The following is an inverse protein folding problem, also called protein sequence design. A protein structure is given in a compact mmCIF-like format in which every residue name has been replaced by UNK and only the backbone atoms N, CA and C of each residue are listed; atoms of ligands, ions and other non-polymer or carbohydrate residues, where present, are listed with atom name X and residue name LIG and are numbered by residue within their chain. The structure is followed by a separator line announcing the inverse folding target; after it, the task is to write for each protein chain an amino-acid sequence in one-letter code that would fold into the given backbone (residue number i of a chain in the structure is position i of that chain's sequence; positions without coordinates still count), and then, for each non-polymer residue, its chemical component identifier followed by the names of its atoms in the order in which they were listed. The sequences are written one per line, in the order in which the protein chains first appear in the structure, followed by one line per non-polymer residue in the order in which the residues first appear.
data_IF_292405547750
#
_entry.id   IF_292405547750
#
_cell.length_a   1.000
_cell.length_b   1.000
_cell.length_c   1.000
_cell.angle_alpha   90.00
_cell.angle_beta   90.00
_cell.angle_gamma   90.00
#
_symmetry.space_group_name_H-M   'P 1'
#
loop_
_entity.id
_entity.type
_entity.pdbx_description
1 polymer ?
#
# COMPACT_ATOMS: atom_id res chain seq x y z
N UNK A 1 25.35 16.41 -50.72
CA UNK A 1 23.62 16.87 -49.62
C UNK A 1 23.17 15.59 -49.18
N UNK A 2 23.27 15.05 -48.78
CA UNK A 2 22.58 14.29 -47.86
C UNK A 2 22.94 14.71 -46.57
N UNK A 3 22.14 14.36 -45.46
CA UNK A 3 21.25 13.76 -44.44
C UNK A 3 20.78 14.33 -44.01
N UNK A 4 18.82 14.40 -43.82
CA UNK A 4 17.98 14.65 -43.04
C UNK A 4 16.69 14.07 -43.36
N UNK A 5 17.06 13.14 -44.71
CA UNK A 5 15.51 12.02 -44.32
C UNK A 5 16.25 10.63 -43.66
N UNK A 6 17.62 10.60 -43.90
CA UNK A 6 17.63 8.76 -42.80
C UNK A 6 17.71 9.36 -41.27
N UNK A 7 17.38 9.95 -40.83
CA UNK A 7 16.73 10.24 -39.65
C UNK A 7 15.85 9.95 -38.88
N UNK A 8 14.66 10.39 -39.80
CA UNK A 8 13.24 10.00 -39.72
C UNK A 8 12.74 8.48 -39.71
N UNK A 9 13.52 7.71 -40.43
CA UNK A 9 13.46 6.28 -40.96
C UNK A 9 13.74 5.48 -39.45
N UNK A 10 15.09 5.80 -38.95
CA UNK A 10 15.51 5.21 -37.74
C UNK A 10 14.61 5.38 -36.26
N UNK A 11 13.53 6.32 -36.32
CA UNK A 11 12.39 6.62 -35.27
C UNK A 11 11.50 5.77 -35.42
N UNK A 12 11.11 5.19 -36.40
CA UNK A 12 10.37 4.65 -37.01
C UNK A 12 10.47 2.88 -36.93
N UNK A 13 11.41 2.67 -36.31
CA UNK A 13 12.06 1.18 -36.37
C UNK A 13 12.41 0.52 -34.85
N UNK A 14 12.02 1.54 -34.27
CA UNK A 14 12.63 1.61 -32.40
C UNK A 14 11.48 1.04 -31.42
N UNK A 15 10.54 1.32 -32.18
CA UNK A 15 9.14 1.09 -31.41
C UNK A 15 8.69 -0.87 -31.67
N UNK A 16 9.47 -1.38 -32.25
CA UNK A 16 8.92 -2.80 -33.11
C UNK A 16 9.63 -3.72 -31.92
N UNK A 17 10.26 -3.53 -31.54
CA UNK A 17 11.27 -4.90 -30.95
C UNK A 17 10.95 -4.48 -29.54
N UNK A 18 9.98 -5.33 -29.43
CA UNK A 18 9.40 -5.69 -28.19
C UNK A 18 9.45 -4.69 -26.60
N UNK A 19 8.19 -4.45 -26.52
CA UNK A 19 6.69 -4.24 -25.37
C UNK A 19 6.32 -5.89 -25.89
N UNK A 20 7.12 -6.91 -24.85
CA UNK A 20 6.38 -8.19 -24.76
C UNK A 20 4.53 -7.55 -24.20
N UNK A 21 3.38 -8.15 -24.68
CA UNK A 21 2.76 -7.86 -24.17
C UNK A 21 2.76 -8.05 -22.53
N UNK A 22 2.59 -6.70 -21.41
CA UNK A 22 2.39 -7.40 -20.09
C UNK A 22 1.64 -8.52 -19.99
N UNK A 23 1.93 -9.33 -19.35
CA UNK A 23 0.89 -10.43 -18.73
C UNK A 23 -0.07 -10.06 -18.21
N UNK A 24 -1.41 -10.45 -19.09
CA UNK A 24 -2.60 -9.76 -18.27
C UNK A 24 -2.91 -9.91 -16.73
N UNK A 25 -2.59 -8.70 -16.46
CA UNK A 25 -2.88 -8.90 -14.51
C UNK A 25 -4.14 -9.87 -14.26
N UNK A 26 -3.47 -10.70 -14.02
CA UNK A 26 -4.54 -11.88 -13.38
C UNK A 26 -5.59 -11.32 -12.45
N UNK A 27 -6.89 -11.01 -12.96
CA UNK A 27 -7.52 -10.19 -12.04
C UNK A 27 -7.46 -11.11 -10.59
N UNK A 28 -6.98 -9.97 -9.65
CA UNK A 28 -6.75 -10.67 -8.02
C UNK A 28 -8.05 -10.51 -7.47
N UNK A 29 -9.51 -11.63 -7.30
CA UNK A 29 -10.15 -11.36 -6.60
C UNK A 29 -9.99 -10.64 -5.18
N UNK A 30 -9.63 -10.61 -4.62
CA UNK A 30 -8.99 -9.41 -3.47
C UNK A 30 -8.98 -8.26 -3.31
N UNK A 31 -8.37 -7.88 -4.71
CA UNK A 31 -7.87 -6.58 -5.01
C UNK A 31 -9.60 -5.88 -5.28
N UNK A 32 -10.69 -6.59 -6.12
CA UNK A 32 -11.79 -6.34 -6.02
C UNK A 32 -12.59 -6.23 -5.08
N UNK A 33 -11.97 -6.66 -4.21
CA UNK A 33 -12.77 -6.72 -2.29
C UNK A 33 -12.96 -5.57 -2.20
N UNK A 34 -11.47 -5.07 -1.76
CA UNK A 34 -10.77 -3.73 -1.51
C UNK A 34 -11.36 -2.67 -2.17
N UNK A 35 -11.14 -2.84 -3.35
CA UNK A 35 -11.60 -1.63 -3.97
C UNK A 35 -13.18 -1.68 -3.86
N UNK A 36 -13.52 -2.41 -3.85
CA UNK A 36 -15.23 -2.40 -3.14
C UNK A 36 -15.30 -1.89 -2.09
N UNK A 37 -14.78 -1.99 -1.13
CA UNK A 37 -15.10 -1.42 0.14
C UNK A 37 -14.65 -0.37 0.05
N UNK A 38 -14.19 0.49 -0.94
CA UNK A 38 -13.31 1.73 -1.11
C UNK A 38 -12.34 2.46 0.13
N UNK A 39 -11.73 1.50 0.80
CA UNK A 39 -10.48 1.54 1.23
C UNK A 39 -9.78 2.62 1.66
N UNK A 40 -9.37 3.40 0.34
CA UNK A 40 -8.79 4.17 -0.09
C UNK A 40 -9.41 5.94 0.83
N UNK A 41 -10.47 5.82 0.28
CA UNK A 41 -11.10 6.88 1.37
C UNK A 41 -11.19 7.05 2.58
N UNK A 42 -11.55 6.02 2.81
CA UNK A 42 -11.97 5.81 4.11
C UNK A 42 -10.67 6.17 5.00
N UNK A 43 -9.45 5.64 4.59
CA UNK A 43 -7.70 5.85 5.25
C UNK A 43 -7.55 7.51 4.86
N UNK A 44 -7.54 7.67 3.69
CA UNK A 44 -7.52 9.47 3.94
C UNK A 44 -7.97 10.48 4.74
N UNK A 45 -9.72 10.34 4.67
CA UNK A 45 -10.74 11.12 5.77
C UNK A 45 -9.86 11.10 6.80
N UNK A 46 -9.57 9.83 7.82
CA UNK A 46 -9.46 9.94 8.72
C UNK A 46 -7.98 10.02 8.88
N UNK A 47 -7.07 9.91 8.07
CA UNK A 47 -5.98 10.01 8.36
C UNK A 47 -5.67 12.04 8.60
N UNK A 48 -6.35 12.82 7.50
CA UNK A 48 -6.51 14.26 7.35
C UNK A 48 -6.67 14.61 8.89
N UNK A 49 -7.65 13.93 10.14
CA UNK A 49 -8.40 14.20 10.90
C UNK A 49 -7.84 13.85 11.95
N UNK A 50 -6.69 13.00 12.68
CA UNK A 50 -6.42 12.66 13.62
C UNK A 50 -4.25 12.77 13.39
N UNK A 51 -4.20 12.76 12.20
CA UNK A 51 -2.62 12.96 12.31
C UNK A 51 -1.88 14.29 12.01
N UNK A 52 -2.10 14.73 13.28
CA UNK A 52 -1.12 16.34 13.23
C UNK A 52 0.05 16.09 13.65
N UNK A 53 0.81 14.75 14.32
CA UNK A 53 2.02 14.72 14.85
C UNK A 53 2.68 13.74 14.43
N UNK A 54 2.09 12.73 13.16
CA UNK A 54 2.59 11.80 12.48
C UNK A 54 3.01 12.28 11.02
N UNK A 55 3.47 11.71 9.91
CA UNK A 55 3.44 12.09 8.86
C UNK A 55 3.16 10.72 8.01
N UNK A 56 1.91 10.84 7.34
CA UNK A 56 1.64 9.60 6.84
C UNK A 56 1.44 9.79 4.98
N UNK A 57 1.69 8.81 4.35
CA UNK A 57 2.02 8.21 2.90
C UNK A 57 1.39 7.36 2.21
N UNK A 58 0.93 7.58 1.26
CA UNK A 58 0.42 6.20 0.35
C UNK A 58 -0.88 6.80 -0.36
N UNK A 59 -2.28 5.94 -0.30
CA UNK A 59 -2.15 4.59 -0.20
C UNK A 59 -1.35 3.48 -1.20
N UNK A 60 -0.90 2.86 -0.56
CA UNK A 60 -0.07 1.91 -1.17
C UNK A 60 -0.79 0.57 -1.53
N UNK A 61 -0.90 0.24 -3.04
CA UNK A 61 -1.69 -1.46 -3.06
C UNK A 61 -0.77 -2.30 -3.55
N UNK A 62 -0.80 -3.58 -2.96
CA UNK A 62 -0.19 -4.80 -3.01
C UNK A 62 -1.25 -5.57 -3.19
N UNK A 63 -0.57 -6.93 -3.98
CA UNK A 63 -1.24 -8.06 -4.49
C UNK A 63 -0.38 -9.26 -4.45
N UNK A 64 -0.89 -10.51 -3.75
CA UNK A 64 0.54 -11.87 -3.82
C UNK A 64 -1.41 -12.80 -4.33
N UNK A 65 -0.51 -13.87 -3.96
CA UNK A 65 -1.36 -15.75 -4.28
C UNK A 65 -2.60 -15.25 -3.17
N UNK A 66 -3.46 -15.47 -3.34
CA UNK A 66 -4.71 -15.38 -2.06
C UNK A 66 -4.54 -14.26 -1.79
N UNK A 67 -3.94 -13.08 -1.67
CA UNK A 67 -4.29 -12.09 -0.78
C UNK A 67 -3.96 -10.59 -1.94
N UNK A 68 -4.88 -9.71 -1.05
CA UNK A 68 -4.73 -8.14 -1.44
C UNK A 68 -4.48 -7.19 -0.27
N UNK A 69 -4.06 -6.00 -0.79
CA UNK A 69 -3.79 -5.03 0.40
C UNK A 69 -3.65 -3.66 0.04
N UNK A 70 -4.27 -2.88 0.91
CA UNK A 70 -4.22 -1.18 0.66
C UNK A 70 -3.47 -0.98 1.94
N UNK A 71 -2.70 -0.17 1.90
CA UNK A 71 -1.79 0.23 3.68
C UNK A 71 -1.45 1.61 3.04
N UNK A 72 -1.20 2.38 4.22
CA UNK A 72 -0.49 3.37 4.71
C UNK A 72 0.51 3.18 5.12
N UNK A 73 1.46 4.15 5.07
CA UNK A 73 2.62 4.33 5.97
C UNK A 73 2.57 5.58 6.90
N UNK A 74 2.76 5.02 8.05
CA UNK A 74 2.68 6.35 9.63
C UNK A 74 4.12 6.18 9.92
N UNK A 75 4.75 7.23 10.36
CA UNK A 75 5.77 8.03 10.58
C UNK A 75 5.89 8.78 11.11
N UNK A 76 6.74 8.87 12.84
CA UNK A 76 6.72 10.04 13.53
C UNK A 76 7.37 11.56 13.10
N UNK A 77 6.91 12.63 12.98
CA UNK A 77 7.76 13.94 12.71
C UNK A 77 9.48 13.91 13.52
N UNK A 78 10.56 14.00 12.61
CA UNK A 78 11.32 14.11 13.27
C UNK A 78 12.41 13.49 12.51
N UNK A 79 13.75 13.88 13.15
CA UNK A 79 15.29 13.75 12.19
C UNK A 79 15.86 12.76 12.34
N UNK A 80 15.41 11.86 13.07
CA UNK A 80 15.91 10.65 13.69
C UNK A 80 14.58 9.37 14.12
N UNK A 81 13.35 9.63 13.48
CA UNK A 81 12.19 8.24 13.26
C UNK A 81 12.25 7.88 12.00
N UNK A 82 13.61 7.45 11.43
CA UNK A 82 13.57 6.65 10.33
C UNK A 82 13.79 5.24 10.32
N UNK A 83 14.42 5.33 11.96
CA UNK A 83 14.37 3.87 12.31
C UNK A 83 13.53 2.68 12.10
N UNK A 84 12.02 3.05 12.01
CA UNK A 84 10.72 2.05 12.12
C UNK A 84 9.38 3.20 11.63
N UNK A 85 8.91 2.08 10.79
CA UNK A 85 7.68 2.88 9.80
C UNK A 85 6.69 2.26 10.31
N UNK A 86 5.39 2.64 10.83
CA UNK A 86 4.55 1.60 11.01
C UNK A 86 3.38 1.70 9.73
N UNK A 87 3.09 0.71 9.10
CA UNK A 87 2.47 0.21 7.70
C UNK A 87 1.28 -0.08 8.85
N UNK A 88 0.06 0.96 8.41
CA UNK A 88 -0.93 0.45 8.46
C UNK A 88 -2.09 -0.12 7.43
N UNK A 89 -2.83 -0.99 7.22
CA UNK A 89 -3.50 -1.55 6.08
C UNK A 89 -4.51 -2.21 6.54
N UNK A 90 -5.30 -2.70 5.32
CA UNK A 90 -6.56 -3.06 5.00
C UNK A 90 -5.42 -4.86 4.07
N UNK A 91 -6.34 -6.10 4.62
CA UNK A 91 -5.86 -7.19 3.79
C UNK A 91 -6.97 -7.84 3.76
N UNK A 92 -7.44 -9.00 2.48
CA UNK A 92 -7.84 -9.43 2.16
C UNK A 92 -7.39 -10.89 1.82
N UNK A 93 -7.46 -11.87 2.34
CA UNK A 93 -6.71 -12.67 2.25
C UNK A 93 -7.65 -13.91 1.96
N UNK A 94 -7.43 -14.87 1.24
CA UNK A 94 -8.23 -16.81 0.90
C UNK A 94 -7.70 -17.66 2.00
N UNK A 95 -8.73 -17.91 2.45
CA UNK A 95 -9.05 -19.35 3.43
C UNK A 95 -9.58 -20.18 2.73
N UNK A 96 -9.84 -21.54 3.65
CA UNK A 96 -10.45 -22.46 2.83
C UNK A 96 -11.65 -22.15 2.97
N UNK A 97 -12.55 -21.58 4.16
CA UNK A 97 -13.78 -21.25 4.02
C UNK A 97 -14.48 -20.04 3.06
N UNK A 98 -13.45 -19.05 2.23
CA UNK A 98 -13.77 -17.69 2.06
C UNK A 98 -12.76 -16.94 2.08
N UNK A 99 -12.73 -15.50 1.71
CA UNK A 99 -11.85 -14.49 2.06
C UNK A 99 -12.40 -13.69 3.31
N UNK A 100 -11.32 -13.49 4.40
CA UNK A 100 -11.02 -12.84 5.52
C UNK A 100 -10.53 -11.56 5.13
N UNK A 101 -11.41 -10.41 5.75
CA UNK A 101 -10.65 -9.37 5.88
C UNK A 101 -9.94 -8.75 7.21
N UNK A 102 -8.77 -8.35 6.98
CA UNK A 102 -7.36 -8.34 8.43
C UNK A 102 -7.15 -6.43 8.20
N UNK A 103 -7.69 -6.17 8.88
CA UNK A 103 -6.86 -5.05 9.59
C UNK A 103 -5.93 -4.95 10.73
N UNK A 104 -5.11 -4.34 10.82
CA UNK A 104 -3.56 -4.36 11.35
C UNK A 104 -2.42 -3.34 11.00
N UNK A 105 -1.93 -3.97 12.05
CA UNK A 105 -0.19 -2.89 11.60
C UNK A 105 1.16 -3.72 11.29
N UNK A 106 2.09 -3.35 11.31
CA UNK A 106 3.16 -4.10 11.29
C UNK A 106 4.06 -2.91 11.64
N UNK A 107 4.96 -3.13 12.41
CA UNK A 107 6.54 -1.94 12.24
C UNK A 107 7.26 -3.13 11.50
N UNK A 108 7.80 -1.90 10.45
CA UNK A 108 8.94 -2.12 9.26
C UNK A 108 10.17 -1.49 9.65
N UNK A 109 11.19 -2.40 10.12
CA UNK A 109 13.05 -1.75 10.42
C UNK A 109 13.20 -0.99 9.36
N UNK A 110 13.99 0.29 8.89
CA UNK A 110 14.82 0.28 8.02
C UNK A 110 15.86 -0.78 7.54
N UNK A 111 15.26 -1.33 6.54
CA UNK A 111 16.64 -2.45 5.80
C UNK A 111 17.83 -2.18 5.51
N UNK A 112 18.36 -0.57 5.04
CA UNK A 112 19.27 -0.14 4.42
C UNK A 112 20.46 -0.19 4.98
N UNK A 113 21.80 -0.89 4.85
CA UNK A 113 22.67 -0.47 5.38
C UNK A 113 23.59 0.66 5.94
N UNK A 114 23.50 1.84 5.29
CA UNK A 114 23.87 3.16 5.63
C UNK A 114 22.35 4.27 5.44
N UNK A 115 21.95 4.77 6.29
CA UNK A 115 21.08 6.14 6.07
C UNK A 115 21.43 6.97 5.21
N UNK A 116 20.80 7.40 4.00
CA UNK A 116 20.89 8.81 3.61
C UNK A 116 19.96 9.49 3.67
N UNK A 117 19.74 10.79 3.36
CA UNK A 117 18.56 11.66 3.91
C UNK A 117 18.31 12.05 2.69
N UNK A 118 18.55 12.98 1.49
CA UNK A 118 18.43 12.57 0.36
C UNK A 118 17.73 11.97 -0.48
N UNK A 119 18.58 10.43 -0.40
CA UNK A 119 17.59 9.26 -1.14
C UNK A 119 16.62 8.81 -0.49
N UNK A 120 16.43 8.98 0.89
CA UNK A 120 15.41 8.52 1.92
C UNK A 120 14.08 9.30 0.77
N UNK A 121 14.48 10.82 1.30
CA UNK A 121 13.38 12.01 1.37
C UNK A 121 12.78 11.47 -0.62
N UNK A 122 13.86 11.19 -1.52
CA UNK A 122 13.42 11.23 -2.28
C UNK A 122 12.58 10.12 -2.71
N UNK A 123 12.71 9.38 -2.74
CA UNK A 123 12.21 7.83 -2.79
C UNK A 123 11.11 7.34 -1.78
N UNK A 124 11.02 8.16 -0.55
CA UNK A 124 9.92 7.97 -0.08
C UNK A 124 8.14 8.33 -0.12
N UNK A 125 8.72 9.63 -1.17
CA UNK A 125 7.39 10.15 -1.74
C UNK A 125 6.66 9.23 -2.59
N UNK A 126 7.59 8.41 -3.41
CA UNK A 126 7.24 7.43 -4.63
C UNK A 126 6.82 5.91 -3.93
N UNK A 127 7.53 5.09 -3.18
CA UNK A 127 7.36 3.83 -2.30
C UNK A 127 8.26 3.65 -1.20
N UNK A 128 7.69 2.83 -0.44
CA UNK A 128 8.29 2.58 0.87
C UNK A 128 9.04 1.13 0.87
N UNK A 129 8.92 0.63 -0.50
CA UNK A 129 9.03 -1.42 -0.76
C UNK A 129 10.54 -1.48 -0.36
N UNK A 130 11.28 -0.05 -1.01
CA UNK A 130 13.00 -0.36 -0.85
C UNK A 130 13.46 -0.59 0.44
N UNK A 131 12.97 -0.13 1.46
CA UNK A 131 13.51 0.04 2.54
C UNK A 131 12.66 -0.93 3.80
N UNK A 132 11.44 -0.77 3.35
CA UNK A 132 10.88 -1.34 4.56
C UNK A 132 10.07 -2.86 4.06
N UNK A 133 10.13 -3.62 2.63
CA UNK A 133 9.55 -4.29 2.14
C UNK A 133 7.91 -4.22 1.58
N UNK A 134 7.75 -5.40 1.22
CA UNK A 134 6.09 -5.01 0.65
C UNK A 134 4.63 -5.39 1.56
N UNK A 135 4.19 -5.16 1.33
CA UNK A 135 2.64 -4.78 2.26
C UNK A 135 2.16 -6.24 2.48
N UNK A 136 2.72 -7.02 2.61
CA UNK A 136 2.31 -8.46 3.22
C UNK A 136 1.32 -8.43 4.28
N UNK A 137 0.42 -9.75 4.40
CA UNK A 137 -0.42 -9.22 5.83
C UNK A 137 0.68 -9.42 6.88
N UNK A 138 -0.38 -8.72 7.77
CA UNK A 138 0.18 -8.70 9.31
C UNK A 138 -0.19 -10.20 9.76
N UNK A 139 1.59 -10.23 10.88
CA UNK A 139 1.33 -11.78 11.80
C UNK A 139 -0.11 -11.38 12.73
N UNK A 140 0.00 -12.15 13.61
CA UNK A 140 -1.46 -12.39 14.58
C UNK A 140 -1.80 -11.41 15.52
N UNK A 141 -0.78 -11.05 16.30
CA UNK A 141 -0.53 -10.62 16.90
C UNK A 141 -0.38 -8.83 16.67
N UNK A 142 -0.14 -8.31 15.41
CA UNK A 142 -0.60 -7.06 14.76
C UNK A 142 -1.73 -7.06 14.49
N UNK A 143 -2.58 -7.88 14.18
CA UNK A 143 -4.42 -7.98 13.54
C UNK A 143 -5.14 -7.13 14.81
N UNK A 144 -5.55 -5.89 14.68
CA UNK A 144 -6.60 -5.04 14.95
C UNK A 144 -8.08 -5.55 14.87
N UNK A 145 -8.27 -5.96 13.73
CA UNK A 145 -9.95 -6.10 13.45
C UNK A 145 -10.06 -7.89 12.05
N UNK A 146 -10.62 -8.52 12.57
CA UNK A 146 -10.59 -9.66 11.92
C UNK A 146 -11.85 -9.98 11.54
N UNK A 147 -12.40 -9.92 10.25
CA UNK A 147 -13.89 -10.67 9.83
C UNK A 147 -13.92 -11.26 8.47
N UNK A 148 -14.89 -12.28 9.00
CA UNK A 148 -15.15 -12.85 7.06
C UNK A 148 -16.16 -11.66 6.68
N UNK A 149 -15.45 -12.22 5.38
CA UNK A 149 -16.00 -11.25 3.77
C UNK A 149 -17.38 -11.20 3.63
N UNK A 150 -18.07 -10.73 3.49
CA UNK A 150 -20.04 -10.70 2.75
C UNK A 150 -20.27 -9.32 2.00
N UNK A 151 -20.60 -9.60 1.06
CA UNK A 151 -20.89 -8.70 -0.03
C UNK A 151 -22.15 -7.92 0.80
N UNK A 152 -23.38 -8.55 1.49
CA UNK A 152 -24.34 -7.87 1.99
C UNK A 152 -23.56 -6.85 2.94
N UNK A 153 -22.74 -7.58 4.01
CA UNK A 153 -22.31 -6.35 5.04
C UNK A 153 -21.38 -5.71 4.53
N UNK A 154 -21.28 -5.63 3.01
CA UNK A 154 -19.86 -4.19 2.48
C UNK A 154 -19.96 -3.02 3.35
N UNK A 155 -21.33 -2.48 3.47
CA UNK A 155 -21.27 -0.85 3.90
C UNK A 155 -21.19 -1.12 5.64
N UNK A 156 -21.56 -2.22 6.45
CA UNK A 156 -21.35 -1.79 7.96
C UNK A 156 -19.80 -2.24 7.76
N UNK A 157 -19.20 -3.15 7.10
CA UNK A 157 -17.87 -3.25 6.97
C UNK A 157 -16.89 -2.28 6.68
N UNK A 158 -17.02 -1.38 5.50
CA UNK A 158 -16.30 0.20 5.75
C UNK A 158 -16.23 0.71 6.89
N UNK A 159 -18.10 0.96 7.68
CA UNK A 159 -17.91 1.63 9.05
C UNK A 159 -17.16 1.04 9.92
N UNK A 160 -16.96 -0.71 9.88
CA UNK A 160 -16.05 -1.30 11.18
C UNK A 160 -14.54 -0.98 10.70
N UNK A 161 -13.86 -0.83 9.78
CA UNK A 161 -12.66 -0.79 9.04
C UNK A 161 -12.32 1.01 9.47
N UNK A 162 -13.19 2.05 9.31
CA UNK A 162 -13.21 3.41 9.62
C UNK A 162 -13.07 3.91 11.28
N UNK A 163 -13.68 2.96 11.74
CA UNK A 163 -14.10 2.70 13.49
C UNK A 163 -12.37 2.12 14.16
N UNK A 164 -12.64 1.29 13.82
CA UNK A 164 -10.81 0.73 14.38
C UNK A 164 -9.58 1.36 14.00
N UNK A 165 -9.35 2.06 12.24
CA UNK A 165 -8.52 2.73 11.72
C UNK A 165 -8.36 4.11 13.04
N UNK A 166 -9.78 4.67 13.36
CA UNK A 166 -9.22 5.95 13.70
C UNK A 166 -9.03 5.71 15.29
N UNK A 167 -9.85 4.39 15.92
CA UNK A 167 -9.23 3.85 17.94
C UNK A 167 -7.88 3.82 17.36
N UNK A 168 -7.43 2.83 16.37
CA UNK A 168 -5.73 2.49 16.65
C UNK A 168 -4.98 4.34 16.59
N UNK A 169 -5.36 5.10 15.91
CA UNK A 169 -4.57 6.57 15.27
C UNK A 169 -4.39 7.14 17.06
N UNK A 170 -5.82 7.38 17.63
CA UNK A 170 -5.34 7.80 18.44
C UNK A 170 -5.27 7.33 20.17
N UNK A 171 -4.84 6.04 19.82
CA UNK A 171 -4.00 5.03 21.00
C UNK A 171 -2.61 5.30 20.63
N UNK A 172 -2.03 5.43 19.41
CA UNK A 172 -0.65 5.78 19.06
C UNK A 172 -0.17 7.32 18.92
N UNK A 173 -1.11 7.99 19.22
CA UNK A 173 -0.84 9.50 19.07
C UNK A 173 -1.05 9.73 20.69
N UNK A 174 -1.44 9.36 21.61
CA UNK A 174 -0.99 9.42 23.06
C UNK A 174 0.02 9.53 23.99
#
# INVERSE_FOLDING_TARGET
MSDKRDRRRLRGQINRFGHAPEPKRSSNPQAHILAGLNVVQSLEEAANQYIEDLLWHGPGSFTGHGWASMVIWLREKGYNTHHNLTLFGVWVVQKEDGEELLVGTRQLPYSAAIYNAESYNHLIQRDFTTYYGAGLPPEVDDVILRVAWSIERRLALREELRTAFVQHLRLTTR
#
